data_IF_398189026602
#
_entry.id   IF_398189026602
#
_cell.length_a   1.000
_cell.length_b   1.000
_cell.length_c   1.000
_cell.angle_alpha   90.00
_cell.angle_beta   90.00
_cell.angle_gamma   90.00
#
_symmetry.space_group_name_H-M   'P 1'
#
loop_
_entity.id
_entity.type
_entity.pdbx_description
1 polymer ?
#
# COMPACT_ATOMS: atom_id res chain seq x y z
N UNK A 1 -24.78 54.88 19.24
CA UNK A 1 -24.77 54.15 20.50
C UNK A 1 -24.13 52.91 20.33
N UNK A 2 -23.06 52.72 20.52
CA UNK A 2 -22.12 52.45 21.61
C UNK A 2 -22.42 51.41 22.39
N UNK A 3 -21.72 50.48 22.69
CA UNK A 3 -21.83 49.01 23.33
C UNK A 3 -20.45 48.25 23.48
N UNK A 4 -19.17 48.92 23.74
CA UNK A 4 -18.01 47.73 23.56
C UNK A 4 -18.08 46.92 24.78
N UNK A 5 -17.69 45.85 24.44
CA UNK A 5 -17.64 44.62 25.69
C UNK A 5 -15.88 44.24 25.51
N UNK A 6 -14.92 44.04 26.40
CA UNK A 6 -14.06 44.11 26.25
C UNK A 6 -13.81 42.35 26.40
N UNK A 7 -12.73 41.47 26.02
CA UNK A 7 -12.05 40.25 26.28
C UNK A 7 -11.05 40.28 27.59
N UNK A 8 -11.31 39.40 28.67
CA UNK A 8 -10.08 39.49 29.81
C UNK A 8 -9.24 37.88 29.20
N UNK A 9 -7.66 37.94 28.61
CA UNK A 9 -6.65 37.35 28.47
C UNK A 9 -6.56 36.84 29.84
N UNK A 10 -6.66 35.13 30.61
CA UNK A 10 -6.08 35.13 31.83
C UNK A 10 -4.87 33.85 30.91
N UNK A 11 -4.09 34.54 31.52
CA UNK A 11 -2.51 33.44 31.11
C UNK A 11 -2.66 32.64 32.60
N UNK A 12 -2.58 31.63 32.79
CA UNK A 12 -2.05 30.61 33.71
C UNK A 12 -0.52 30.07 33.27
N UNK A 13 0.32 29.92 33.53
CA UNK A 13 1.26 29.52 33.44
C UNK A 13 1.86 28.10 34.85
N UNK A 14 2.18 27.32 34.57
CA UNK A 14 2.50 25.93 35.49
C UNK A 14 3.90 26.44 36.03
N UNK A 15 4.13 26.38 37.79
CA UNK A 15 5.39 26.72 38.54
C UNK A 15 6.32 25.22 38.80
N UNK A 16 7.65 25.56 38.53
CA UNK A 16 8.32 24.20 38.33
C UNK A 16 8.37 24.17 39.77
N UNK A 17 8.18 22.64 40.21
CA UNK A 17 8.70 22.07 41.59
C UNK A 17 9.74 21.32 41.92
N UNK A 18 11.03 21.86 42.10
CA UNK A 18 11.94 21.00 42.15
C UNK A 18 11.91 20.29 43.73
N UNK A 19 11.73 19.17 43.64
CA UNK A 19 12.16 18.22 44.74
C UNK A 19 13.76 17.99 45.06
N UNK A 20 15.13 18.34 45.77
CA UNK A 20 15.66 17.50 46.32
C UNK A 20 15.30 16.41 47.34
N UNK A 21 15.75 15.30 46.82
CA UNK A 21 15.85 14.09 48.02
C UNK A 21 17.39 13.62 48.17
N UNK A 22 18.30 13.88 48.99
CA UNK A 22 19.59 13.77 49.56
C UNK A 22 19.41 12.00 50.38
N UNK A 23 20.17 11.44 49.81
CA UNK A 23 21.21 10.96 50.89
C UNK A 23 20.63 8.98 51.55
N UNK A 24 21.43 8.09 51.04
CA UNK A 24 20.98 7.08 51.36
C UNK A 24 22.05 5.98 50.61
N UNK A 25 23.48 5.65 51.49
CA UNK A 25 24.48 5.31 50.74
C UNK A 25 24.01 3.61 51.25
N UNK A 26 24.30 2.86 50.19
CA UNK A 26 24.17 0.98 50.39
C UNK A 26 25.14 0.77 49.98
N UNK A 27 26.21 0.29 50.59
CA UNK A 27 27.47 -0.47 50.27
C UNK A 27 26.97 -2.05 49.67
N UNK A 28 27.13 -2.09 48.35
CA UNK A 28 26.92 -3.38 47.69
C UNK A 28 28.41 -4.12 48.18
N UNK A 29 28.67 -4.89 48.84
CA UNK A 29 29.39 -6.12 48.70
C UNK A 29 29.75 -6.93 47.66
N UNK A 30 30.95 -6.55 46.94
CA UNK A 30 31.61 -7.59 45.38
C UNK A 30 31.34 -8.54 46.09
N UNK A 31 30.63 -9.87 45.89
CA UNK A 31 30.61 -11.19 45.96
C UNK A 31 31.31 -11.77 44.53
N UNK A 32 32.71 -12.30 44.83
CA UNK A 32 33.41 -12.82 43.74
C UNK A 32 33.22 -13.92 43.62
N UNK A 33 31.66 -14.56 42.72
CA UNK A 33 31.91 -15.97 42.20
C UNK A 33 33.31 -16.00 41.27
N UNK A 34 33.26 -17.29 41.78
CA UNK A 34 34.62 -17.98 41.25
C UNK A 34 33.85 -18.80 39.80
N UNK A 35 34.73 -17.83 39.02
CA UNK A 35 34.68 -18.66 37.36
C UNK A 35 35.57 -19.84 37.57
N UNK A 36 34.89 -20.97 37.26
CA UNK A 36 35.73 -22.20 36.41
C UNK A 36 36.23 -21.93 35.31
N UNK A 37 37.99 -22.31 35.60
CA UNK A 37 38.66 -22.40 35.20
C UNK A 37 38.71 -23.07 33.18
N UNK A 38 38.96 -21.41 31.99
CA UNK A 38 38.58 -22.39 30.79
C UNK A 38 39.39 -23.44 30.53
N UNK A 39 38.73 -24.16 29.46
CA UNK A 39 39.90 -25.24 28.78
C UNK A 39 40.08 -24.90 28.07
N UNK A 40 41.37 -25.14 28.07
CA UNK A 40 42.62 -25.07 27.01
C UNK A 40 42.39 -25.33 26.02
N UNK A 41 41.18 -24.93 25.05
CA UNK A 41 41.07 -25.54 23.56
C UNK A 41 42.62 -24.61 22.98
N UNK A 42 43.20 -25.59 22.10
CA UNK A 42 44.31 -25.75 21.04
C UNK A 42 44.30 -24.55 20.28
N UNK A 43 44.93 -23.98 19.57
CA UNK A 43 44.43 -22.75 18.50
C UNK A 43 44.29 -23.69 17.25
N UNK A 44 44.75 -24.84 17.27
CA UNK A 44 44.02 -25.67 15.84
C UNK A 44 42.59 -26.19 15.82
N UNK A 45 41.94 -26.67 17.06
CA UNK A 45 40.62 -26.37 16.81
C UNK A 45 40.06 -25.30 16.38
N UNK A 46 40.31 -23.84 16.58
CA UNK A 46 39.53 -23.04 16.20
C UNK A 46 39.31 -22.79 14.82
N UNK A 47 40.72 -23.58 14.21
CA UNK A 47 40.83 -22.77 12.59
C UNK A 47 39.88 -23.78 11.71
N UNK A 48 39.01 -25.04 11.81
CA UNK A 48 38.46 -25.55 11.66
C UNK A 48 36.97 -25.60 11.18
N UNK A 49 36.30 -24.72 12.03
CA UNK A 49 35.14 -24.06 11.81
C UNK A 49 35.08 -22.88 11.04
N UNK A 50 35.86 -22.39 10.13
CA UNK A 50 36.09 -20.94 9.06
C UNK A 50 36.03 -21.59 7.50
N UNK A 51 35.27 -22.19 7.25
CA UNK A 51 35.15 -22.69 5.55
C UNK A 51 33.74 -23.42 5.14
N UNK A 52 32.41 -23.18 5.27
CA UNK A 52 31.85 -23.53 4.54
C UNK A 52 31.48 -22.35 3.97
N UNK A 53 31.46 -22.20 2.84
CA UNK A 53 30.90 -20.48 2.05
C UNK A 53 29.33 -20.49 2.14
N UNK A 54 29.00 -19.64 2.37
CA UNK A 54 27.48 -19.36 2.78
C UNK A 54 27.07 -19.86 1.16
N UNK A 55 25.72 -20.33 0.98
CA UNK A 55 25.21 -20.67 -0.22
C UNK A 55 24.93 -19.14 -0.92
N UNK A 56 24.97 -18.85 -1.93
CA UNK A 56 25.08 -17.32 -2.56
C UNK A 56 23.29 -16.96 -1.72
N UNK A 57 22.74 -15.91 -1.82
CA UNK A 57 21.68 -15.79 -2.00
C UNK A 57 20.47 -16.01 -2.38
N UNK A 58 19.76 -17.35 -2.67
CA UNK A 58 19.22 -17.38 -4.34
C UNK A 58 17.89 -16.16 -4.12
N UNK A 59 18.50 -15.28 -4.97
CA UNK A 59 17.73 -14.96 -6.09
C UNK A 59 15.92 -15.18 -5.77
N UNK A 60 15.05 -14.48 -4.87
CA UNK A 60 13.76 -14.95 -5.37
C UNK A 60 13.48 -15.12 -6.64
N UNK A 61 13.40 -16.18 -7.50
CA UNK A 61 13.09 -16.27 -8.61
C UNK A 61 12.32 -15.33 -9.35
N UNK A 62 12.79 -14.36 -9.65
CA UNK A 62 12.27 -13.04 -10.53
C UNK A 62 11.63 -13.79 -11.59
N UNK A 63 10.16 -14.26 -11.38
CA UNK A 63 8.48 -14.31 -12.56
C UNK A 63 8.94 -13.26 -13.40
N UNK A 64 9.18 -13.12 -14.42
CA UNK A 64 8.96 -12.02 -15.58
C UNK A 64 7.77 -11.82 -15.61
N UNK A 65 8.19 -10.82 -15.49
CA UNK A 65 5.87 -9.69 -15.35
C UNK A 65 5.89 -9.37 -16.87
N UNK A 66 6.89 -10.01 -17.93
CA UNK A 66 6.77 -9.42 -19.04
C UNK A 66 6.03 -10.24 -20.08
N UNK A 67 5.70 -11.49 -19.46
CA UNK A 67 4.74 -12.77 -20.71
C UNK A 67 3.70 -12.35 -20.04
N UNK A 68 2.55 -12.05 -21.32
CA UNK A 68 1.20 -11.79 -21.28
C UNK A 68 0.51 -12.92 -20.11
N UNK A 69 -0.12 -12.65 -19.81
CA UNK A 69 -1.32 -13.44 -18.61
C UNK A 69 -1.85 -13.72 -19.16
N UNK A 70 -2.31 -15.08 -18.86
CA UNK A 70 -3.32 -15.54 -19.60
C UNK A 70 -4.65 -15.24 -18.48
N UNK A 71 -5.58 -14.36 -18.59
CA UNK A 71 -6.17 -13.80 -17.60
C UNK A 71 -7.86 -14.73 -18.51
N UNK A 72 -8.38 -15.16 -17.66
CA UNK A 72 -9.42 -16.38 -17.67
C UNK A 72 -10.65 -15.31 -17.97
N UNK A 73 -11.32 -15.25 -18.84
CA UNK A 73 -12.45 -14.60 -19.66
C UNK A 73 -13.39 -14.51 -18.90
N UNK A 74 -13.91 -15.63 -18.24
CA UNK A 74 -15.09 -15.92 -16.49
C UNK A 74 -14.74 -14.81 -15.88
N UNK A 75 -13.40 -14.37 -15.69
CA UNK A 75 -12.87 -13.69 -14.36
C UNK A 75 -13.28 -12.16 -14.74
N UNK A 76 -13.08 -11.87 -16.14
CA UNK A 76 -13.72 -10.66 -16.55
C UNK A 76 -14.85 -10.28 -17.04
N UNK A 77 -15.68 -11.62 -16.74
CA UNK A 77 -17.17 -11.27 -17.01
C UNK A 77 -18.06 -10.51 -16.14
N UNK A 78 -18.70 -8.81 -15.96
CA UNK A 78 -19.24 -8.41 -15.44
C UNK A 78 -20.76 -8.67 -14.67
N UNK A 79 -21.11 -8.75 -14.06
CA UNK A 79 -22.37 -9.27 -13.51
C UNK A 79 -23.20 -8.20 -12.77
N UNK A 80 -22.28 -7.34 -12.14
CA UNK A 80 -23.10 -6.05 -11.89
C UNK A 80 -21.97 -5.04 -11.15
N UNK A 81 -22.51 -3.61 -12.07
CA UNK A 81 -21.74 -2.46 -11.71
C UNK A 81 -22.68 -1.65 -10.71
N UNK A 82 -21.33 -1.01 -9.87
CA UNK A 82 -21.87 -0.07 -9.01
C UNK A 82 -23.16 1.03 -9.42
N UNK A 83 -23.89 1.77 -9.38
CA UNK A 83 -24.55 2.65 -9.43
C UNK A 83 -24.07 4.39 -8.86
N UNK A 84 -23.00 4.89 -9.98
CA UNK A 84 -22.62 6.23 -9.64
C UNK A 84 -23.12 7.32 -9.45
N UNK A 85 -24.19 8.10 -8.20
CA UNK A 85 -24.96 9.14 -8.76
C UNK A 85 -24.29 10.72 -9.35
N UNK A 86 -24.33 11.39 -10.27
CA UNK A 86 -24.20 12.36 -9.99
C UNK A 86 -22.51 12.31 -11.03
N UNK A 87 -21.53 13.52 -10.95
CA UNK A 87 -20.43 13.64 -11.51
C UNK A 87 -19.22 12.93 -10.90
N UNK A 88 -18.56 12.19 -11.31
CA UNK A 88 -17.25 11.37 -10.55
C UNK A 88 -15.84 12.25 -10.33
N UNK A 89 -15.42 12.78 -9.73
CA UNK A 89 -14.53 14.07 -9.59
C UNK A 89 -13.35 13.61 -8.87
N UNK A 90 -12.02 14.37 -9.42
CA UNK A 90 -10.70 13.76 -8.44
C UNK A 90 -11.20 13.94 -6.89
N UNK A 91 -10.67 12.26 -6.24
CA UNK A 91 -10.73 12.25 -5.13
C UNK A 91 -12.01 11.39 -4.35
N UNK A 92 -13.12 11.47 -5.33
CA UNK A 92 -14.07 10.97 -5.13
C UNK A 92 -13.72 9.13 -5.28
N UNK A 93 -14.90 8.19 -4.48
CA UNK A 93 -14.49 6.90 -4.63
C UNK A 93 -15.81 6.28 -4.18
N UNK A 94 -16.39 5.19 -4.88
CA UNK A 94 -17.83 4.51 -4.20
C UNK A 94 -17.07 2.67 -4.03
N UNK A 95 -17.40 2.45 -2.33
CA UNK A 95 -17.28 1.31 -1.89
C UNK A 95 -18.58 0.90 -1.51
N UNK A 96 -18.93 -0.21 -2.17
CA UNK A 96 -20.15 -1.18 -1.77
C UNK A 96 -20.12 -2.66 -2.12
N UNK A 97 -19.11 -3.88 -0.77
CA UNK A 97 -19.75 -4.65 -1.09
C UNK A 97 -21.29 -5.62 -1.27
N UNK A 98 -22.31 -5.12 -0.86
CA UNK A 98 -23.74 -5.54 -0.80
C UNK A 98 -24.24 -6.37 -2.06
N UNK A 99 -24.22 -7.17 -1.63
CA UNK A 99 -24.88 -8.43 -2.73
C UNK A 99 -23.66 -8.89 -3.66
N UNK A 100 -22.40 -8.20 -3.62
CA UNK A 100 -21.38 -9.36 -3.80
C UNK A 100 -20.67 -10.37 -2.85
N UNK A 101 -20.77 -11.66 -3.70
CA UNK A 101 -19.98 -13.03 -3.42
C UNK A 101 -18.78 -12.14 -2.09
N UNK A 102 -18.97 -12.50 -1.13
CA UNK A 102 -18.10 -12.55 0.18
C UNK A 102 -16.34 -13.62 -0.59
N UNK A 103 -16.38 -13.62 -1.32
CA UNK A 103 -15.12 -15.02 -1.53
C UNK A 103 -15.24 -14.95 -2.99
N UNK A 104 -13.85 -14.91 -4.24
CA UNK A 104 -14.29 -15.08 -5.16
C UNK A 104 -12.84 -14.48 -5.85
N UNK A 105 -12.61 -14.71 -7.28
CA UNK A 105 -11.61 -14.37 -8.52
C UNK A 105 -11.80 -12.50 -8.35
N UNK A 106 -10.99 -11.62 -7.85
CA UNK A 106 -10.62 -10.29 -7.69
C UNK A 106 -9.88 -9.74 -8.93
N UNK A 107 -10.31 -9.28 -9.59
CA UNK A 107 -9.68 -8.19 -10.93
C UNK A 107 -10.24 -6.98 -10.32
N UNK A 108 -9.17 -6.23 -11.42
CA UNK A 108 -9.09 -4.59 -11.04
C UNK A 108 -8.88 -4.21 -12.40
N UNK A 109 -9.60 -3.17 -13.09
CA UNK A 109 -9.28 -2.61 -14.52
C UNK A 109 -9.70 -0.62 -14.00
N UNK A 110 -8.31 -0.63 -15.06
CA UNK A 110 -7.97 1.02 -15.47
C UNK A 110 -8.69 1.10 -16.34
N UNK A 111 -8.78 2.32 -16.72
CA UNK A 111 -8.92 3.05 -17.87
C UNK A 111 -8.15 4.42 -17.60
N UNK A 112 -7.26 4.73 -18.45
CA UNK A 112 -6.69 6.18 -18.33
C UNK A 112 -7.36 7.00 -18.78
N UNK A 113 -8.46 7.13 -19.99
CA UNK A 113 -8.84 7.79 -20.63
C UNK A 113 -10.01 8.51 -19.85
N UNK A 114 -10.92 7.43 -19.36
CA UNK A 114 -11.76 7.53 -18.47
C UNK A 114 -11.04 8.36 -16.82
N UNK A 115 -10.14 7.92 -16.80
CA UNK A 115 -9.42 8.51 -15.25
C UNK A 115 -10.00 7.71 -14.07
N UNK A 116 -10.77 6.06 -14.41
CA UNK A 116 -11.12 5.50 -13.45
C UNK A 116 -10.57 4.19 -13.32
N UNK A 117 -11.28 3.70 -12.23
CA UNK A 117 -10.27 2.36 -11.62
C UNK A 117 -11.27 1.76 -10.86
N UNK A 118 -11.89 0.36 -11.30
CA UNK A 118 -12.96 -0.60 -10.74
C UNK A 118 -12.77 -1.57 -10.66
N UNK A 119 -12.62 -2.09 -9.40
CA UNK A 119 -12.90 -3.62 -8.55
C UNK A 119 -13.99 -4.34 -8.68
N UNK A 120 -13.50 -5.80 -8.80
CA UNK A 120 -14.69 -6.35 -9.06
C UNK A 120 -13.83 -7.40 -8.45
N UNK A 121 -15.53 -8.37 -7.49
CA UNK A 121 -15.16 -9.61 -7.01
C UNK A 121 -16.02 -10.49 -7.59
N UNK A 122 -15.65 -12.05 -8.01
CA UNK A 122 -16.57 -12.53 -8.82
C UNK A 122 -17.48 -12.23 -10.23
N UNK A 123 -17.07 -10.66 -10.35
CA UNK A 123 -17.55 -10.25 -11.36
C UNK A 123 -18.70 -9.31 -11.25
N UNK A 124 -18.81 -8.73 -9.62
CA UNK A 124 -19.20 -7.95 -9.16
C UNK A 124 -18.26 -6.58 -8.52
N UNK A 125 -19.05 -5.58 -9.26
CA UNK A 125 -18.12 -4.28 -9.34
C UNK A 125 -18.51 -4.21 -7.30
N UNK A 126 -17.77 -3.66 -6.41
CA UNK A 126 -17.77 -3.72 -5.12
C UNK A 126 -16.90 -2.29 -4.44
N UNK A 127 -15.94 -1.76 -6.21
CA UNK A 127 -15.36 -0.46 -5.32
C UNK A 127 -14.92 0.49 -6.97
N UNK A 128 -15.02 1.61 -7.09
CA UNK A 128 -14.97 2.56 -8.11
C UNK A 128 -14.34 3.93 -7.79
N UNK A 129 -13.34 4.21 -8.30
CA UNK A 129 -12.67 5.86 -8.21
C UNK A 129 -12.02 6.11 -9.21
N UNK A 130 -12.03 7.66 -9.19
CA UNK A 130 -11.12 8.21 -10.07
C UNK A 130 -9.82 8.74 -9.41
N UNK A 131 -9.14 8.44 -10.51
CA UNK A 131 -7.52 7.95 -10.03
C UNK A 131 -6.40 9.12 -10.90
N UNK A 132 -5.22 8.96 -10.01
CA UNK A 132 -4.24 9.79 -11.11
C UNK A 132 -3.30 8.60 -11.71
N UNK A 133 -2.57 9.10 -12.91
CA UNK A 133 -2.33 8.10 -13.82
C UNK A 133 -0.64 8.58 -14.10
N UNK A 134 0.19 8.30 -15.01
CA UNK A 134 1.27 8.36 -15.42
C UNK A 134 1.43 9.65 -16.59
N UNK A 135 1.73 11.22 -15.89
CA UNK A 135 1.79 11.93 -16.82
C UNK A 135 2.96 11.77 -18.39
N UNK A 136 3.25 12.64 -18.90
CA UNK A 136 3.66 12.62 -20.44
C UNK A 136 5.20 11.90 -20.27
N UNK A 137 6.07 12.16 -18.92
CA UNK A 137 7.50 11.91 -19.45
C UNK A 137 7.61 10.04 -18.62
N UNK A 138 6.25 9.56 -18.34
CA UNK A 138 6.23 8.45 -17.90
C UNK A 138 4.67 7.56 -18.01
N UNK A 139 4.45 7.45 -19.21
CA UNK A 139 3.30 7.17 -18.71
C UNK A 139 2.98 5.79 -18.59
N UNK A 140 1.47 5.65 -17.78
CA UNK A 140 1.17 4.30 -17.11
C UNK A 140 1.65 3.30 -18.13
N UNK A 141 1.61 1.94 -18.16
CA UNK A 141 1.80 0.92 -18.85
C UNK A 141 0.39 0.62 -19.39
N UNK A 142 0.10 0.09 -21.04
CA UNK A 142 -0.97 -0.80 -20.47
C UNK A 142 -0.84 -1.94 -21.04
N UNK A 143 -1.93 -2.93 -20.38
CA UNK A 143 -1.76 -4.44 -20.33
C UNK A 143 -2.38 -5.10 -19.11
N UNK A 144 -2.61 -6.19 -18.97
CA UNK A 144 -2.86 -6.99 -17.76
C UNK A 144 -1.24 -7.47 -17.13
N UNK A 145 -1.27 -7.14 -15.51
CA UNK A 145 -0.55 -7.39 -14.84
C UNK A 145 -1.27 -7.88 -13.63
N UNK A 146 -0.17 -8.91 -12.91
CA UNK A 146 -0.32 -9.78 -11.80
C UNK A 146 0.25 -8.38 -10.53
N UNK A 147 -0.50 -8.63 -9.75
CA UNK A 147 0.06 -7.88 -8.43
C UNK A 147 1.15 -8.92 -7.51
N UNK A 148 2.31 -8.53 -7.94
CA UNK A 148 3.57 -9.18 -7.70
C UNK A 148 4.25 -8.77 -6.33
N UNK A 149 3.89 -7.60 -5.19
CA UNK A 149 4.07 -7.11 -4.15
C UNK A 149 3.53 -6.40 -3.29
N UNK A 150 2.81 -6.83 -2.11
CA UNK A 150 1.98 -5.83 -1.44
C UNK A 150 2.93 -5.17 -0.40
N UNK A 151 2.76 -4.07 -0.20
CA UNK A 151 3.45 -3.51 1.12
C UNK A 151 2.60 -1.75 1.65
N UNK A 152 1.94 -2.17 2.63
CA UNK A 152 1.15 -1.04 3.34
C UNK A 152 1.74 0.83 3.66
N UNK A 153 3.02 0.46 4.05
CA UNK A 153 3.78 1.72 4.06
C UNK A 153 4.93 1.79 3.48
N UNK A 154 4.70 1.49 1.68
CA UNK A 154 5.94 1.51 0.99
C UNK A 154 6.59 3.00 0.93
N UNK A 155 7.93 3.01 0.73
CA UNK A 155 8.53 4.55 0.64
C UNK A 155 8.66 4.73 -1.18
N UNK A 156 8.95 5.26 -1.55
CA UNK A 156 8.98 5.05 -3.31
C UNK A 156 10.83 5.40 -2.86
N UNK A 157 11.81 4.63 -4.12
CA UNK A 157 13.00 4.88 -3.40
C UNK A 157 13.57 6.03 -4.58
N UNK A 158 13.30 5.94 -5.62
CA UNK A 158 13.16 6.72 -6.49
C UNK A 158 12.71 8.72 -5.99
N UNK A 159 11.44 8.87 -5.79
CA UNK A 159 11.10 10.47 -5.23
C UNK A 159 11.22 10.29 -3.90
N UNK A 160 11.41 9.03 -2.64
CA UNK A 160 11.42 9.33 -1.16
C UNK A 160 9.80 9.90 -0.95
N UNK A 161 8.78 9.17 -1.88
CA UNK A 161 7.23 9.65 -1.46
C UNK A 161 6.96 8.34 -0.90
N UNK A 162 6.14 8.89 0.03
CA UNK A 162 4.95 7.56 0.54
C UNK A 162 4.11 7.53 -0.13
N UNK A 163 3.93 5.85 -0.28
CA UNK A 163 2.48 4.90 -1.51
C UNK A 163 2.10 4.05 -0.36
N UNK A 164 1.26 4.79 0.49
CA UNK A 164 0.59 3.65 1.39
C UNK A 164 -0.35 2.44 0.49
N UNK A 165 -0.29 1.37 1.22
CA UNK A 165 -1.04 0.71 0.95
C UNK A 165 -0.71 0.01 -0.92
N UNK A 166 0.40 0.10 -1.01
CA UNK A 166 1.37 0.16 -2.14
C UNK A 166 1.05 -1.56 -2.56
N UNK A 167 0.85 -1.51 -4.38
CA UNK A 167 0.81 -2.75 -4.65
C UNK A 167 1.23 -2.95 -6.36
N UNK A 168 2.63 -3.67 -6.42
CA UNK A 168 3.53 -3.71 -7.58
C UNK A 168 2.81 -4.40 -8.46
N UNK A 169 2.78 -3.95 -9.77
CA UNK A 169 2.54 -4.60 -10.86
C UNK A 169 3.55 -4.64 -11.96
N UNK A 170 4.53 -4.19 -11.89
CA UNK A 170 5.90 -4.29 -13.28
C UNK A 170 6.94 -4.45 -12.43
N UNK A 171 7.94 -4.94 -13.16
CA UNK A 171 9.33 -4.55 -12.43
C UNK A 171 9.91 -3.56 -11.97
N UNK A 172 9.59 -2.33 -13.26
CA UNK A 172 10.37 -1.51 -13.46
C UNK A 172 9.54 -0.11 -12.56
N UNK A 173 9.07 -0.65 -11.45
CA UNK A 173 8.32 -0.05 -10.42
C UNK A 173 7.09 0.59 -10.43
N UNK A 174 6.28 0.17 -11.37
CA UNK A 174 4.93 0.90 -11.26
C UNK A 174 3.59 0.16 -10.04
N UNK A 175 2.91 0.77 -9.53
CA UNK A 175 2.72 0.34 -8.46
C UNK A 175 0.83 0.85 -8.75
N UNK A 176 0.07 0.44 -7.89
CA UNK A 176 -1.28 1.04 -7.45
C UNK A 176 -0.88 1.16 -6.00
N UNK A 177 -1.40 2.80 -5.46
CA UNK A 177 -1.02 3.19 -4.33
C UNK A 177 -2.15 4.20 -3.85
N UNK A 178 -2.37 4.49 -2.64
CA UNK A 178 -2.72 5.88 -1.92
C UNK A 178 -1.97 6.84 -2.64
N UNK A 179 -2.88 8.25 -2.76
CA UNK A 179 -2.33 9.30 -3.37
C UNK A 179 -3.50 10.43 -2.78
N UNK A 180 -3.47 11.80 -2.65
CA UNK A 180 -3.86 12.75 -2.92
C UNK A 180 -4.34 13.14 -4.18
N UNK A 181 -5.56 12.08 -4.75
CA UNK A 181 -6.33 12.51 -5.38
C UNK A 181 -6.95 13.95 -5.80
N UNK A 182 -6.14 14.71 -6.44
CA UNK A 182 -6.84 16.15 -6.71
C UNK A 182 -6.07 16.38 -8.76
N UNK A 183 -7.80 17.07 -9.03
CA UNK A 183 -7.09 17.89 -10.48
C UNK A 183 -6.26 18.42 -10.84
N UNK A 184 -5.58 17.79 -12.12
CA UNK A 184 -4.35 18.49 -12.38
C UNK A 184 -2.65 17.79 -11.94
N UNK A 185 -2.99 17.19 -10.83
CA UNK A 185 -1.43 16.26 -10.66
C UNK A 185 -1.45 14.91 -11.46
N UNK A 186 -0.91 14.21 -11.51
CA UNK A 186 -0.07 12.90 -12.32
C UNK A 186 0.78 12.20 -11.50
N UNK A 187 1.53 11.00 -11.92
CA UNK A 187 2.14 10.48 -11.98
C UNK A 187 3.47 10.02 -12.12
N UNK A 188 4.57 8.99 -11.93
CA UNK A 188 5.57 8.85 -13.19
C UNK A 188 5.44 6.98 -13.24
N UNK A 189 3.87 7.02 -14.31
CA UNK A 189 3.67 5.91 -14.28
C UNK A 189 3.02 4.91 -12.93
N UNK A 190 3.08 5.42 -12.08
CA UNK A 190 1.91 4.52 -10.85
C UNK A 190 0.47 4.93 -11.38
N UNK A 191 -0.27 3.89 -10.79
CA UNK A 191 -1.72 4.06 -10.64
C UNK A 191 -2.31 5.49 -9.16
N UNK A 192 -2.26 6.16 -8.75
CA UNK A 192 -2.82 7.08 -7.97
C UNK A 192 -4.46 6.72 -7.42
N UNK A 193 -4.49 6.37 -6.37
CA UNK A 193 -5.95 6.45 -5.68
C UNK A 193 -6.02 6.74 -4.58
N UNK A 194 -7.16 6.79 -4.14
CA UNK A 194 -7.32 8.27 -2.89
C UNK A 194 -7.34 7.01 -1.59
N UNK A 195 -6.76 7.44 -0.87
CA UNK A 195 -5.92 6.77 0.53
C UNK A 195 -7.13 6.04 1.11
N UNK A 196 -7.76 5.99 1.39
CA UNK A 196 -9.35 5.20 1.90
C UNK A 196 -9.41 4.19 1.10
N UNK A 197 -9.30 4.43 0.00
CA UNK A 197 -9.71 3.64 -1.33
C UNK A 197 -9.05 2.29 -1.08
N UNK A 198 -7.42 3.23 -1.70
CA UNK A 198 -6.34 2.25 -1.54
C UNK A 198 -6.59 1.38 -0.53
N UNK A 199 -6.78 1.48 0.59
CA UNK A 199 -6.84 0.84 2.07
C UNK A 199 -7.83 -0.67 2.12
N UNK A 200 -9.15 -0.26 1.51
CA UNK A 200 -10.04 -1.13 1.19
C UNK A 200 -9.34 -2.04 0.12
N UNK A 201 -8.72 -1.31 -1.61
CA UNK A 201 -8.52 -2.08 -2.56
C UNK A 201 -7.68 -3.36 -1.47
N UNK A 202 -6.82 -2.93 -0.47
CA UNK A 202 -5.36 -3.94 -0.06
C UNK A 202 -5.80 -4.77 0.69
N UNK A 203 -6.90 -4.51 1.49
CA UNK A 203 -7.46 -5.68 1.98
C UNK A 203 -8.35 -6.44 1.33
N UNK A 204 -9.04 -6.40 -0.20
CA UNK A 204 -9.66 -7.20 -0.59
C UNK A 204 -8.41 -8.28 -1.69
N UNK A 205 -7.93 -7.63 -1.94
CA UNK A 205 -6.50 -8.41 -3.08
C UNK A 205 -6.03 -9.33 -2.42
N UNK A 206 -4.92 -10.07 -3.57
CA UNK A 206 -3.79 -11.18 -2.64
C UNK A 206 -2.87 -11.04 -4.13
N UNK A 207 -1.66 -11.38 -3.52
CA UNK A 207 -0.86 -11.85 -4.80
C UNK A 207 -1.18 -12.92 -5.81
N UNK A 208 -0.99 -12.46 -6.83
CA UNK A 208 -1.50 -12.97 -8.64
C UNK A 208 -2.70 -12.06 -9.18
N UNK A 209 -3.49 -11.65 -8.25
CA UNK A 209 -4.86 -11.28 -8.56
C UNK A 209 -4.27 -9.72 -9.87
N UNK A 210 -5.42 -9.85 -10.82
CA UNK A 210 -5.09 -9.06 -12.28
C UNK A 210 -5.78 -7.75 -12.44
N UNK A 211 -4.42 -6.71 -12.68
CA UNK A 211 -5.18 -5.71 -13.21
C UNK A 211 -5.05 -5.41 -14.63
N UNK A 212 -5.79 -5.01 -15.23
CA UNK A 212 -6.11 -4.55 -16.20
C UNK A 212 -6.26 -2.92 -16.85
N UNK A 213 -4.97 -2.26 -17.73
CA UNK A 213 -5.05 -1.13 -17.40
C UNK A 213 -4.78 -1.00 -19.09
N UNK A 214 -6.22 -0.20 -19.22
CA UNK A 214 -6.40 0.07 -20.86
C UNK A 214 -6.33 1.90 -20.89
N UNK A 215 -6.25 2.32 -22.23
CA UNK A 215 -6.59 3.58 -22.12
C UNK A 215 -8.33 3.44 -23.80
N UNK A 216 -8.98 4.27 -22.94
CA UNK A 216 -10.32 4.19 -23.73
C UNK A 216 -11.40 2.68 -24.17
N UNK A 217 -10.57 1.83 -23.82
CA UNK A 217 -11.39 0.53 -23.84
C UNK A 217 -12.75 -0.14 -22.60
N UNK A 218 -13.85 0.37 -23.41
CA UNK A 218 -15.00 -0.19 -22.57
C UNK A 218 -14.86 -1.82 -21.86
N UNK A 219 -15.28 -1.72 -20.73
CA UNK A 219 -16.03 -3.48 -20.52
C UNK A 219 -17.26 -3.53 -20.87
N UNK A 220 -17.71 -4.73 -21.55
CA UNK A 220 -18.74 -4.69 -22.24
C UNK A 220 -19.67 -5.24 -20.52
N UNK A 221 -20.48 -4.17 -20.41
CA UNK A 221 -21.55 -4.05 -19.80
C UNK A 221 -22.79 -4.75 -19.75
N UNK A 222 -23.25 -4.77 -21.21
CA UNK A 222 -24.43 -5.01 -21.62
C UNK A 222 -25.24 -5.93 -20.94
N UNK A 223 -24.38 -6.57 -19.93
CA UNK A 223 -25.24 -7.85 -19.24
C UNK A 223 -25.31 -7.82 -17.88
N UNK A 224 -24.53 -6.87 -17.76
CA UNK A 224 -24.49 -6.72 -16.10
C UNK A 224 -25.41 -6.04 -15.49
N UNK A 225 -25.94 -6.32 -14.41
CA UNK A 225 -27.00 -5.67 -13.38
C UNK A 225 -26.65 -4.38 -12.66
N UNK A 226 -27.42 -3.05 -13.02
CA UNK A 226 -27.28 -2.05 -12.31
C UNK A 226 -27.38 -1.99 -11.15
N UNK A 227 -26.77 -2.24 -9.77
CA UNK A 227 -27.15 -2.65 -8.74
C UNK A 227 -26.31 -0.99 -7.62
N UNK A 228 -27.05 -1.12 -6.86
CA UNK A 228 -26.86 -0.30 -5.51
C UNK A 228 -28.01 -0.16 -4.18
#
# INVERSE_FOLDING_TARGET
MAGLLKSVVARLAPKLAVALLLGGGALLTMQWIDRPAASDATPAELAAEKTAPAPPPTKPAERRSDQPMHVDPRALAVKRVLRIDGPFRHGDYVWDEKGAPATGPVVITVDLKAETLSVFRAGYEIGAAVILYGATDKPSPQGAFPITQKDADHVSNLYDAPMPYAQRLTSDGVFIHGSDVEYGRGTHGCIGVPVAFAKKLFGVTKLGDIVVITNGKMLDVSKAQIGG
#
